data_IF_613813412796
#
_entry.id   IF_613813412796
#
_cell.length_a   1.000
_cell.length_b   1.000
_cell.length_c   1.000
_cell.angle_alpha   90.00
_cell.angle_beta   90.00
_cell.angle_gamma   90.00
#
_symmetry.space_group_name_H-M   'P 1'
#
loop_
_entity.id
_entity.type
_entity.pdbx_description
1 polymer ?
#
# COMPACT_ATOMS: atom_id res chain seq x y z
N UNK A 1 8.21 -19.93 2.15
CA UNK A 1 8.16 -18.49 1.37
C UNK A 1 6.68 -18.13 1.02
N UNK A 2 5.96 -18.94 0.46
CA UNK A 2 4.75 -18.68 -0.13
C UNK A 2 3.81 -18.17 0.95
N UNK A 3 3.28 -19.36 2.48
CA UNK A 3 3.08 -19.34 3.35
C UNK A 3 3.42 -17.81 4.19
N UNK A 4 4.28 -17.38 4.16
CA UNK A 4 5.30 -16.45 4.91
C UNK A 4 4.65 -14.87 4.05
N UNK A 5 4.11 -14.73 2.89
CA UNK A 5 3.89 -13.87 2.16
C UNK A 5 2.54 -13.34 2.57
N UNK A 6 1.74 -14.49 2.50
CA UNK A 6 0.48 -14.76 2.75
C UNK A 6 -0.30 -14.39 4.21
N UNK A 7 1.26 -14.30 5.35
CA UNK A 7 0.83 -14.73 6.61
C UNK A 7 0.97 -12.20 6.54
N UNK A 8 2.39 -11.91 6.00
CA UNK A 8 2.52 -11.01 5.84
C UNK A 8 1.53 -9.80 5.45
N UNK A 9 0.92 -10.13 4.13
CA UNK A 9 -0.44 -9.61 3.52
C UNK A 9 -1.40 -9.49 4.63
N UNK A 10 -1.84 -10.62 5.35
CA UNK A 10 -2.81 -10.71 6.48
C UNK A 10 -2.60 -9.42 7.33
N UNK A 11 -1.06 -9.59 7.90
CA UNK A 11 -0.65 -8.72 8.94
C UNK A 11 -1.31 -6.90 8.74
N UNK A 12 -0.53 -6.75 7.46
CA UNK A 12 -0.76 -5.44 6.87
C UNK A 12 -1.59 -4.79 6.51
N UNK A 13 -2.99 -6.00 5.59
CA UNK A 13 -4.20 -5.56 5.54
C UNK A 13 -5.39 -5.51 6.89
N UNK A 14 -4.59 -6.35 7.88
CA UNK A 14 -5.16 -5.70 9.40
C UNK A 14 -4.86 -4.33 9.93
N UNK A 15 -3.17 -3.84 9.77
CA UNK A 15 -2.97 -2.76 10.18
C UNK A 15 -3.62 -1.64 9.23
N UNK A 16 -3.98 -1.56 8.03
CA UNK A 16 -4.07 -0.60 7.33
C UNK A 16 -6.12 -0.56 7.09
N UNK A 17 -7.19 -1.80 7.30
CA UNK A 17 -8.05 -1.56 7.79
C UNK A 17 -8.90 -0.99 9.09
N UNK A 18 -7.31 -1.21 10.32
CA UNK A 18 -7.52 -0.54 11.57
C UNK A 18 -7.03 0.73 10.98
N UNK A 19 -6.30 1.45 10.16
CA UNK A 19 -6.81 2.92 9.72
C UNK A 19 -7.40 3.32 9.48
N UNK A 20 -8.49 2.79 8.84
CA UNK A 20 -9.64 3.12 8.22
C UNK A 20 -9.63 2.89 6.89
N UNK A 21 -8.68 2.39 6.16
CA UNK A 21 -8.28 2.00 4.52
C UNK A 21 -9.35 0.98 4.14
N UNK A 22 -9.94 1.09 2.67
CA UNK A 22 -10.69 0.36 2.46
C UNK A 22 -9.67 -0.33 0.97
N UNK A 23 -9.47 -1.79 1.32
CA UNK A 23 -8.73 -2.96 0.23
C UNK A 23 -9.94 -3.56 -0.17
N UNK A 24 -9.64 -3.63 -1.12
CA UNK A 24 -10.28 -4.71 -2.10
C UNK A 24 -10.80 -6.00 -1.35
N UNK A 25 -11.91 -7.07 -1.65
CA UNK A 25 -12.07 -8.25 -0.84
C UNK A 25 -10.59 -9.09 -1.53
N UNK A 26 -10.25 -9.03 -2.83
CA UNK A 26 -9.65 -10.09 -3.23
C UNK A 26 -8.09 -9.99 -2.50
N UNK A 27 -7.39 -11.57 -2.45
CA UNK A 27 -6.23 -11.67 -2.16
C UNK A 27 -5.40 -11.84 -3.04
N UNK A 28 -4.78 -10.41 -2.44
CA UNK A 28 -3.27 -10.29 -3.66
C UNK A 28 -1.95 -9.63 -2.96
N UNK A 29 -0.98 -9.90 -3.37
CA UNK A 29 0.55 -9.03 -2.64
C UNK A 29 0.62 -8.12 -3.16
N UNK A 30 -0.61 -7.47 -4.10
CA UNK A 30 -0.54 -6.34 -4.16
C UNK A 30 -1.72 -5.25 -3.57
N UNK A 31 -1.44 -4.41 -2.66
CA UNK A 31 -2.98 -3.92 -1.68
C UNK A 31 -2.82 -2.28 -2.69
N UNK A 32 -3.72 -2.16 -3.34
CA UNK A 32 -4.09 -0.71 -3.71
C UNK A 32 -4.97 -0.06 -2.10
N UNK A 33 -3.95 0.82 -1.94
CA UNK A 33 -4.78 1.93 -1.09
C UNK A 33 -5.51 3.34 -2.02
N UNK A 34 -6.60 3.50 -1.38
CA UNK A 34 -7.59 4.40 -2.42
C UNK A 34 -7.11 5.90 -1.64
N UNK A 35 -6.83 6.74 -2.07
CA UNK A 35 -6.49 8.50 -1.93
C UNK A 35 -7.24 9.31 -2.57
N UNK A 36 -7.71 8.83 -3.69
CA UNK A 36 -8.82 9.58 -4.36
C UNK A 36 -7.74 10.67 -5.33
N UNK A 37 -7.38 12.01 -4.55
CA UNK A 37 -7.17 13.30 -5.15
C UNK A 37 -5.13 13.16 -5.44
N UNK A 38 -4.77 12.95 -7.02
CA UNK A 38 -3.64 12.66 -6.97
C UNK A 38 -2.45 13.80 -6.35
N UNK A 39 -2.88 14.90 -5.92
CA UNK A 39 -2.24 15.84 -4.97
C UNK A 39 -1.80 14.62 -3.89
N UNK A 40 -2.82 14.51 -3.33
CA UNK A 40 -2.88 14.04 -1.90
C UNK A 40 -1.83 12.79 -1.87
N UNK A 41 -2.19 11.98 -3.07
CA UNK A 41 -1.24 10.79 -3.09
C UNK A 41 0.24 10.48 -3.10
N UNK A 42 0.57 11.90 -4.09
CA UNK A 42 1.96 12.31 -4.24
C UNK A 42 2.35 12.72 -2.81
N UNK A 43 1.86 13.93 -2.26
CA UNK A 43 1.90 14.31 -0.66
C UNK A 43 2.35 13.05 -0.32
N UNK A 44 1.00 12.24 0.47
CA UNK A 44 1.73 10.77 0.90
C UNK A 44 2.74 9.82 0.77
N UNK A 45 2.73 9.94 -0.52
CA UNK A 45 3.89 9.02 -1.02
C UNK A 45 5.67 9.84 -0.79
N UNK A 46 5.52 10.61 -0.85
CA UNK A 46 6.47 11.56 -0.03
C UNK A 46 6.46 11.38 1.20
N UNK A 47 5.48 11.19 2.66
CA UNK A 47 5.99 11.61 3.91
C UNK A 47 6.10 9.89 4.31
N UNK A 48 5.84 9.06 2.91
CA UNK A 48 5.58 7.33 3.33
C UNK A 48 7.29 7.51 2.97
N UNK A 49 7.95 7.82 2.00
CA UNK A 49 9.56 7.70 1.75
C UNK A 49 10.02 8.35 2.23
N UNK A 50 9.51 10.03 3.16
CA UNK A 50 10.60 10.05 4.08
C UNK A 50 10.97 9.11 5.50
N UNK A 51 9.63 8.53 5.47
CA UNK A 51 9.84 7.50 6.75
C UNK A 51 10.26 6.26 6.53
N UNK A 52 11.04 6.09 4.88
CA UNK A 52 11.68 4.86 4.45
C UNK A 52 10.77 3.79 4.03
N UNK A 53 10.01 4.24 3.73
CA UNK A 53 8.96 2.81 3.11
C UNK A 53 8.54 3.46 1.43
N UNK A 54 9.10 2.86 0.29
CA UNK A 54 8.79 3.29 -0.97
C UNK A 54 7.54 2.37 -1.36
N UNK A 55 6.57 3.18 -1.46
CA UNK A 55 5.12 3.06 -2.11
C UNK A 55 5.28 3.94 -3.27
N UNK A 56 4.72 3.24 -4.30
CA UNK A 56 4.21 4.26 -5.09
C UNK A 56 3.03 4.81 -5.64
N UNK A 57 2.89 5.98 -5.66
CA UNK A 57 1.58 6.92 -6.32
C UNK A 57 0.92 6.57 -7.61
N UNK A 58 -0.14 6.06 -8.07
CA UNK A 58 -0.73 5.35 -9.35
C UNK A 58 -1.99 6.59 -9.51
N UNK A 59 -1.59 7.03 -10.43
CA UNK A 59 -2.34 8.45 -10.47
C UNK A 59 -3.09 8.56 -12.22
N UNK A 60 -3.98 9.15 -13.23
CA UNK A 60 -3.92 9.70 -14.20
C UNK A 60 -2.96 9.39 -15.20
N UNK A 61 -2.76 8.87 -16.19
CA UNK A 61 -3.51 8.38 -16.73
C UNK A 61 -3.94 6.71 -16.20
N UNK A 62 -3.13 6.14 -15.71
CA UNK A 62 -3.17 4.79 -15.84
C UNK A 62 -4.57 4.46 -14.02
N UNK A 63 -4.94 5.38 -13.95
CA UNK A 63 -6.26 5.25 -12.63
C UNK A 63 -7.42 6.19 -13.11
N UNK A 64 -8.66 6.19 -12.98
CA UNK A 64 -9.71 7.32 -13.60
C UNK A 64 -9.03 8.52 -12.31
N UNK A 65 -9.59 9.71 -13.34
CA UNK A 65 -9.21 10.86 -12.51
C UNK A 65 -9.84 10.84 -10.69
N UNK A 66 -9.48 11.33 -10.08
CA UNK A 66 -9.83 11.30 -8.76
C UNK A 66 -9.79 10.16 -8.33
N UNK A 67 -8.96 8.90 -8.49
CA UNK A 67 -8.85 7.49 -7.91
C UNK A 67 -7.39 7.48 -7.85
N UNK A 68 -6.41 8.09 -7.80
CA UNK A 68 -5.18 8.24 -7.30
C UNK A 68 -4.78 6.88 -6.00
N UNK A 69 -4.36 6.36 -6.07
CA UNK A 69 -3.61 5.22 -5.14
C UNK A 69 -2.71 5.04 -4.60
N UNK A 70 -2.13 4.32 -3.60
CA UNK A 70 -0.73 4.18 -3.61
C UNK A 70 -0.60 2.55 -3.82
N UNK A 71 0.07 2.45 -4.55
CA UNK A 71 0.39 0.58 -4.47
C UNK A 71 1.24 -0.39 -3.64
N UNK A 72 0.59 -0.61 -3.04
CA UNK A 72 1.54 -1.42 -1.23
C UNK A 72 1.88 -2.74 -2.22
N UNK A 73 3.69 -3.23 -1.95
CA UNK A 73 3.49 -4.67 -2.88
C UNK A 73 4.59 -5.13 -1.64
N UNK A 74 3.78 -6.07 -0.97
CA UNK A 74 4.47 -7.50 0.08
C UNK A 74 5.03 -8.44 -0.84
N UNK A 75 6.74 -8.46 -0.30
CA UNK A 75 7.39 -9.51 -0.53
C UNK A 75 7.71 -9.85 0.55
N UNK A 76 7.98 -11.66 -0.01
CA UNK A 76 8.25 -12.57 1.20
C UNK A 76 9.90 -12.21 1.66
N UNK A 77 10.36 -11.76 0.73
CA UNK A 77 12.17 -11.32 0.73
C UNK A 77 12.71 -10.25 1.67
N UNK A 78 11.49 -8.97 1.87
CA UNK A 78 11.91 -8.11 2.84
C UNK A 78 11.96 -8.46 4.07
N UNK A 79 13.11 -7.87 4.92
CA UNK A 79 13.01 -8.48 6.42
C UNK A 79 12.09 -7.75 7.16
N UNK A 80 11.03 -8.47 7.87
CA UNK A 80 10.81 -7.67 9.34
C UNK A 80 10.96 -6.54 9.42
N UNK A 81 12.16 -5.93 9.27
CA UNK A 81 12.02 -4.26 9.60
C UNK A 81 11.37 -3.34 8.89
N UNK A 82 10.40 -3.33 7.44
CA UNK A 82 9.93 -2.73 6.93
C UNK A 82 8.60 -2.69 6.90
N UNK A 83 7.87 -3.36 7.68
CA UNK A 83 6.43 -3.49 8.55
C UNK A 83 6.30 -2.29 9.64
N UNK A 84 6.96 -1.78 10.34
CA UNK A 84 6.89 -1.25 11.11
C UNK A 84 6.91 0.35 11.83
N UNK A 85 6.95 0.66 10.46
CA UNK A 85 6.95 2.64 10.68
C UNK A 85 5.74 3.70 10.28
#
# INVERSE_FOLDING_TARGET
>A
LREQLWQRVKELRRGVEALGWSIPAEPSAILPLIVGGEAKALAMMGHLREAGLFIPAIRYPTVACNEARLRVTVSASRSSDDLQA
#
